data_IF_042440408978
#
_entry.id   IF_042440408978
#
_cell.length_a   1.000
_cell.length_b   1.000
_cell.length_c   1.000
_cell.angle_alpha   90.00
_cell.angle_beta   90.00
_cell.angle_gamma   90.00
#
_symmetry.space_group_name_H-M   'P 1'
#
loop_
_entity.id
_entity.type
_entity.pdbx_description
1 polymer ?
#
# COMPACT_ATOMS: atom_id res chain seq x y z
N UNK A 1 14.20 23.48 -6.90
CA UNK A 1 14.47 23.75 -5.96
C UNK A 1 13.15 23.92 -4.87
N UNK A 2 12.47 25.26 -5.33
CA UNK A 2 11.19 25.40 -4.36
C UNK A 2 10.17 23.99 -4.38
N UNK A 3 10.32 23.42 -5.57
CA UNK A 3 9.25 22.53 -5.00
C UNK A 3 9.58 21.12 -4.36
N UNK A 4 10.94 20.93 -4.18
CA UNK A 4 11.33 20.14 -3.25
C UNK A 4 11.36 20.44 -2.04
N UNK A 5 10.96 21.76 -1.57
CA UNK A 5 11.05 22.39 -0.31
C UNK A 5 9.75 22.46 0.29
N UNK A 6 8.91 22.02 -0.41
CA UNK A 6 7.20 22.31 -0.08
C UNK A 6 6.72 23.77 0.07
N UNK A 7 7.80 24.24 -0.54
CA UNK A 7 7.29 25.96 -0.57
C UNK A 7 6.50 26.50 -1.51
N UNK A 8 5.44 26.11 -1.50
CA UNK A 8 3.77 25.67 -2.09
C UNK A 8 3.29 27.40 -2.41
N UNK A 9 3.50 28.57 -1.32
CA UNK A 9 3.70 29.50 -1.10
C UNK A 9 4.03 30.64 -2.22
N UNK A 10 5.30 30.55 -2.32
CA UNK A 10 6.48 30.92 -3.44
C UNK A 10 5.93 30.65 -5.04
N UNK A 11 5.54 29.24 -5.14
CA UNK A 11 4.92 28.35 -6.21
C UNK A 11 3.75 29.05 -6.71
N UNK A 12 2.87 29.19 -5.49
CA UNK A 12 1.07 29.99 -6.46
C UNK A 12 1.60 31.12 -6.97
N UNK A 13 2.44 32.34 -6.07
CA UNK A 13 2.85 33.51 -6.40
C UNK A 13 3.55 33.80 -7.73
N UNK A 14 3.81 32.65 -8.80
CA UNK A 14 3.86 32.82 -10.18
C UNK A 14 3.09 33.24 -10.75
N UNK A 15 2.91 34.63 -11.01
CA UNK A 15 2.08 35.06 -12.10
C UNK A 15 2.59 34.71 -13.37
N UNK A 16 1.72 33.98 -13.92
CA UNK A 16 1.71 32.78 -15.01
C UNK A 16 1.66 33.58 -16.63
N UNK A 17 1.25 35.09 -16.35
CA UNK A 17 1.15 35.86 -17.31
C UNK A 17 2.20 36.42 -17.67
N UNK A 18 2.76 36.62 -16.32
CA UNK A 18 4.40 37.40 -16.41
C UNK A 18 5.68 36.03 -16.88
N UNK A 19 5.01 35.27 -17.08
CA UNK A 19 6.37 34.45 -17.40
C UNK A 19 6.04 33.99 -18.66
N UNK A 20 5.04 34.76 -19.49
CA UNK A 20 4.45 34.02 -20.87
C UNK A 20 5.61 34.31 -22.08
N UNK A 21 7.13 34.94 -21.95
CA UNK A 21 7.91 35.43 -22.55
C UNK A 21 9.44 34.22 -22.21
N UNK A 22 9.09 33.91 -20.66
CA UNK A 22 10.16 32.99 -20.06
C UNK A 22 10.88 32.06 -21.04
N UNK A 23 12.25 31.60 -20.98
CA UNK A 23 12.42 30.30 -21.60
C UNK A 23 12.26 28.37 -21.33
N UNK A 24 11.26 29.03 -20.03
CA UNK A 24 10.78 27.79 -19.28
C UNK A 24 9.65 27.75 -18.92
N UNK A 25 8.29 28.73 -19.97
CA UNK A 25 7.01 29.45 -19.22
C UNK A 25 6.06 28.08 -18.79
N UNK A 26 6.53 26.82 -19.68
CA UNK A 26 5.66 25.68 -19.07
C UNK A 26 6.06 24.95 -18.30
N UNK A 27 6.78 24.63 -17.97
CA UNK A 27 7.22 23.92 -16.52
C UNK A 27 6.74 25.24 -15.30
N UNK A 28 7.06 26.33 -15.59
CA UNK A 28 7.16 27.55 -14.63
C UNK A 28 5.47 27.56 -14.05
N UNK A 29 4.38 27.72 -15.19
CA UNK A 29 2.66 27.75 -15.15
C UNK A 29 2.70 25.95 -14.32
N UNK A 30 3.20 25.09 -14.54
CA UNK A 30 2.91 23.90 -13.93
C UNK A 30 3.61 23.84 -12.44
N UNK A 31 4.56 24.40 -12.35
CA UNK A 31 4.45 24.59 -11.17
C UNK A 31 4.12 25.84 -10.27
N UNK A 32 3.49 26.57 -10.73
CA UNK A 32 2.31 27.61 -10.68
C UNK A 32 1.10 26.72 -10.49
N UNK A 33 1.00 25.83 -11.48
CA UNK A 33 -0.72 25.04 -10.68
C UNK A 33 -0.71 23.74 -9.83
N UNK A 34 0.46 23.65 -9.41
CA UNK A 34 0.84 23.03 -8.23
C UNK A 34 0.58 23.48 -7.16
N UNK A 35 1.16 24.59 -6.60
CA UNK A 35 1.65 25.61 -5.93
C UNK A 35 -0.29 25.90 -5.49
N UNK A 36 -1.16 26.60 -6.68
CA UNK A 36 -1.84 26.72 -6.77
C UNK A 36 -3.40 25.82 -5.84
N UNK A 37 -2.63 24.50 -7.15
CA UNK A 37 -3.71 23.50 -6.12
C UNK A 37 -3.66 22.73 -4.61
N UNK A 38 -2.19 22.71 -4.20
CA UNK A 38 -1.67 22.48 -2.40
C UNK A 38 -2.62 23.50 -2.18
N UNK A 39 -2.83 25.06 -2.41
CA UNK A 39 -3.45 25.90 -1.20
C UNK A 39 -5.05 26.20 -2.13
N UNK A 40 -5.74 25.02 -1.80
CA UNK A 40 -7.25 24.69 -2.31
C UNK A 40 -7.74 26.01 -3.65
N UNK A 41 -6.94 26.35 -4.77
CA UNK A 41 -6.95 27.53 -5.58
C UNK A 41 -6.91 26.71 -6.90
N UNK A 42 -8.50 25.75 -6.92
CA UNK A 42 -8.39 24.84 -7.82
C UNK A 42 -8.85 25.24 -9.06
N UNK A 43 -9.83 26.87 -9.14
CA UNK A 43 -10.10 27.53 -10.38
C UNK A 43 -8.20 28.07 -11.13
N UNK A 44 -7.53 28.84 -10.26
CA UNK A 44 -6.70 29.02 -11.02
C UNK A 44 -5.43 27.90 -11.29
N UNK A 45 -5.57 26.83 -10.26
CA UNK A 45 -4.26 25.85 -10.16
C UNK A 45 -4.59 25.43 -12.13
N UNK A 46 -6.09 24.98 -12.24
CA UNK A 46 -6.47 25.02 -13.97
C UNK A 46 -6.30 25.43 -14.53
N UNK A 47 -6.49 26.95 -14.83
CA UNK A 47 -5.99 28.01 -15.65
C UNK A 47 -4.51 28.40 -15.95
N UNK A 48 -3.49 27.44 -15.02
CA UNK A 48 -1.93 27.73 -14.78
C UNK A 48 -1.66 26.20 -15.73
N UNK A 49 -2.53 25.36 -15.39
CA UNK A 49 -2.11 24.02 -15.86
C UNK A 49 -2.49 24.00 -17.28
N UNK A 50 -3.70 24.77 -17.95
CA UNK A 50 -4.00 24.70 -19.09
C UNK A 50 -2.76 25.57 -20.08
N UNK A 51 -2.16 26.79 -19.10
CA UNK A 51 -0.93 27.48 -20.28
C UNK A 51 -0.09 26.06 -19.89
N UNK A 52 0.05 25.58 -19.15
CA UNK A 52 1.24 24.73 -19.21
C UNK A 52 1.65 23.64 -19.82
N UNK A 53 -0.19 23.33 -20.51
CA UNK A 53 -0.12 22.09 -21.41
C UNK A 53 -0.06 23.13 -23.13
N UNK A 54 -0.55 23.73 -23.10
CA UNK A 54 -0.54 25.07 -24.39
C UNK A 54 0.68 25.52 -24.96
N UNK A 55 1.51 25.62 -23.72
CA UNK A 55 3.04 25.79 -24.05
C UNK A 55 4.04 24.62 -24.16
N UNK A 56 3.72 23.70 -24.19
CA UNK A 56 3.94 22.49 -24.48
C UNK A 56 4.55 21.32 -23.22
N UNK A 57 4.02 21.29 -22.20
CA UNK A 57 3.93 20.58 -21.11
C UNK A 57 3.38 19.21 -21.75
N UNK A 58 4.31 17.97 -22.01
CA UNK A 58 3.88 16.60 -22.53
C UNK A 58 2.56 16.11 -21.61
N UNK A 59 1.07 15.50 -22.34
CA UNK A 59 0.31 15.68 -21.30
C UNK A 59 0.59 14.22 -20.37
N UNK A 60 1.50 13.35 -20.05
CA UNK A 60 1.64 12.43 -19.48
C UNK A 60 2.73 12.85 -18.00
N UNK A 61 3.76 14.21 -17.94
CA UNK A 61 3.52 14.57 -17.11
C UNK A 61 2.98 14.86 -15.92
N UNK A 62 1.91 15.54 -17.10
CA UNK A 62 0.41 16.06 -15.84
C UNK A 62 -0.29 15.12 -15.60
N UNK A 63 -0.09 13.98 -16.15
CA UNK A 63 -1.26 12.58 -15.86
C UNK A 63 -0.42 12.05 -14.50
N UNK A 64 1.20 11.93 -14.46
CA UNK A 64 1.97 11.34 -13.34
C UNK A 64 1.48 12.24 -11.92
N UNK A 65 1.66 13.83 -12.55
CA UNK A 65 1.33 14.36 -10.88
C UNK A 65 -0.33 14.41 -10.53
N UNK A 66 -1.01 14.20 -11.47
CA UNK A 66 -2.39 13.85 -10.91
C UNK A 66 -2.16 12.34 -10.53
N UNK A 67 -1.85 11.36 -11.10
CA UNK A 67 -1.80 10.25 -10.30
C UNK A 67 -1.22 10.33 -9.26
N UNK A 68 -0.09 11.04 -8.57
CA UNK A 68 0.25 10.63 -7.80
C UNK A 68 -0.08 11.99 -6.37
N UNK A 69 -1.73 12.49 -6.96
CA UNK A 69 -2.26 13.61 -6.06
C UNK A 69 -1.98 14.63 -5.89
N UNK A 70 -0.87 15.00 -6.59
CA UNK A 70 -0.35 16.54 -6.59
C UNK A 70 -1.39 17.45 -7.34
N UNK A 71 -2.31 17.08 -7.90
CA UNK A 71 -2.84 17.73 -9.21
C UNK A 71 -4.16 17.27 -8.48
N UNK A 72 -4.36 16.32 -7.50
CA UNK A 72 -5.70 15.60 -7.42
C UNK A 72 -7.14 16.47 -7.28
N UNK A 73 -7.26 17.77 -6.96
CA UNK A 73 -8.32 18.72 -6.90
C UNK A 73 -8.55 19.22 -8.71
N UNK A 74 -7.57 19.07 -9.16
CA UNK A 74 -8.11 18.77 -11.03
C UNK A 74 -7.92 17.54 -11.76
N UNK A 75 -8.09 16.80 -11.09
CA UNK A 75 -8.13 15.27 -12.19
C UNK A 75 -9.70 15.41 -12.56
N UNK A 76 -10.30 15.94 -12.08
CA UNK A 76 -11.99 15.86 -13.51
C UNK A 76 -12.07 16.58 -13.97
N UNK A 77 -11.83 17.76 -14.21
CA UNK A 77 -11.20 18.89 -15.32
C UNK A 77 -10.38 18.72 -16.36
N UNK A 78 -9.09 18.00 -15.80
CA UNK A 78 -7.70 17.46 -16.73
C UNK A 78 -8.70 15.75 -17.71
N UNK A 79 -9.59 15.39 -17.04
CA UNK A 79 -9.98 13.98 -17.69
C UNK A 79 -10.83 14.57 -18.90
N UNK A 80 -11.21 16.12 -18.83
CA UNK A 80 -12.59 16.26 -19.98
C UNK A 80 -11.21 16.78 -21.01
N UNK A 81 -10.01 17.21 -20.90
CA UNK A 81 -9.38 17.75 -22.10
C UNK A 81 -8.21 17.54 -22.51
N UNK A 82 -7.46 16.02 -22.05
CA UNK A 82 -6.54 15.13 -22.71
C UNK A 82 -7.63 14.38 -23.35
N UNK A 83 -6.94 14.20 -25.18
CA UNK A 83 -7.75 13.67 -26.04
C UNK A 83 -7.74 11.99 -25.26
N UNK A 84 -9.05 11.15 -25.81
CA UNK A 84 -9.58 10.39 -25.34
C UNK A 84 -8.86 8.43 -25.24
N UNK A 85 -7.15 9.14 -25.83
CA UNK A 85 -6.35 7.61 -25.63
C UNK A 85 -6.13 6.91 -25.17
N UNK A 86 -5.05 7.90 -24.47
CA UNK A 86 -4.62 7.72 -22.96
C UNK A 86 -5.92 7.48 -22.21
N UNK A 87 -7.03 8.35 -22.32
CA UNK A 87 -8.18 8.31 -21.49
C UNK A 87 -9.39 6.65 -22.11
N UNK A 88 -8.77 6.02 -22.83
CA UNK A 88 -8.78 4.57 -23.37
C UNK A 88 -8.64 3.86 -21.98
N UNK A 89 -7.76 3.92 -21.40
CA UNK A 89 -6.72 3.16 -20.15
C UNK A 89 -7.52 3.81 -18.73
N UNK A 90 -8.02 5.26 -19.19
CA UNK A 90 -8.75 5.65 -18.43
C UNK A 90 -10.71 5.27 -18.32
N UNK A 91 -10.77 4.82 -19.63
CA UNK A 91 -12.32 4.70 -19.69
C UNK A 91 -12.83 2.65 -19.60
N UNK A 92 -11.45 2.41 -19.69
CA UNK A 92 -11.72 0.61 -19.14
C UNK A 92 -11.68 1.10 -17.61
N UNK A 93 -10.74 2.11 -17.17
CA UNK A 93 -10.99 2.20 -15.57
C UNK A 93 -12.78 3.02 -15.31
N UNK A 94 -13.06 3.59 -16.62
CA UNK A 94 -14.29 4.21 -16.52
C UNK A 94 -15.61 2.93 -16.70
N UNK A 95 -15.33 1.88 -17.25
CA UNK A 95 -16.17 0.44 -17.23
C UNK A 95 -16.45 0.19 -15.68
N UNK A 96 -15.03 0.18 -15.50
CA UNK A 96 -15.08 -0.36 -14.39
C UNK A 96 -15.49 0.03 -13.12
N UNK A 97 -15.61 1.41 -13.61
CA UNK A 97 -16.59 2.45 -12.12
C UNK A 97 -17.48 2.89 -12.25
N UNK A 98 -18.10 2.31 -13.78
CA UNK A 98 -19.43 2.43 -14.25
C UNK A 98 -20.90 1.31 -13.79
N UNK A 99 -20.05 0.12 -13.29
CA UNK A 99 -20.84 -1.18 -12.82
C UNK A 99 -21.01 -0.90 -11.17
N UNK A 100 -20.43 0.00 -10.39
CA UNK A 100 -20.84 0.38 -8.72
C UNK A 100 -20.90 1.26 -8.63
N UNK A 101 -22.02 2.12 -8.26
CA UNK A 101 -22.28 3.18 -7.56
C UNK A 101 -21.20 3.80 -6.64
N UNK A 102 -21.05 5.18 -6.34
CA UNK A 102 -19.80 5.73 -5.88
C UNK A 102 -20.84 6.17 -4.36
N UNK A 103 -20.61 5.05 -3.25
CA UNK A 103 -21.43 5.96 -2.13
C UNK A 103 -20.48 7.14 -1.99
N UNK A 104 -21.52 8.08 -1.65
CA UNK A 104 -21.25 9.11 -1.30
C UNK A 104 -20.81 9.19 0.29
N UNK A 105 -19.84 7.90 0.95
CA UNK A 105 -19.76 8.22 2.19
C UNK A 105 -18.23 8.91 2.53
N UNK A 106 -18.74 10.36 2.46
CA UNK A 106 -18.00 11.31 3.12
C UNK A 106 -18.35 11.27 4.51
N UNK A 107 -17.45 10.28 4.98
CA UNK A 107 -16.60 9.83 6.40
C UNK A 107 -15.27 10.32 6.28
N UNK A 108 -14.73 11.41 5.91
CA UNK A 108 -13.66 12.01 6.27
C UNK A 108 -12.49 11.41 7.37
N UNK A 109 -13.16 10.28 8.17
CA UNK A 109 -12.27 9.92 9.01
C UNK A 109 -11.59 8.19 8.81
N UNK A 110 -11.75 8.04 8.13
CA UNK A 110 -11.45 6.36 7.28
C UNK A 110 -9.62 6.43 7.83
N UNK A 111 -9.03 7.41 7.82
CA UNK A 111 -7.64 7.27 7.58
C UNK A 111 -7.25 7.65 9.45
N UNK A 112 -7.94 7.70 10.03
CA UNK A 112 -7.99 8.08 12.01
C UNK A 112 -7.91 6.08 11.79
N UNK A 113 -8.70 5.40 11.13
CA UNK A 113 -8.88 4.12 11.43
C UNK A 113 -8.01 3.26 11.34
N UNK A 114 -6.66 3.60 10.09
CA UNK A 114 -5.82 2.71 10.15
C UNK A 114 -4.87 2.81 10.80
N UNK A 115 -4.72 3.60 11.68
CA UNK A 115 -3.70 4.06 12.87
C UNK A 115 -4.06 3.11 14.28
N UNK A 116 -5.42 3.15 14.46
CA UNK A 116 -5.88 2.28 15.66
C UNK A 116 -7.24 1.04 15.31
N UNK A 117 -7.08 0.14 14.96
CA UNK A 117 -8.02 -0.82 15.49
C UNK A 117 -9.13 -1.12 16.43
N UNK A 118 -9.65 -0.01 16.17
CA UNK A 118 -10.99 0.25 16.85
C UNK A 118 -11.89 -0.48 16.01
N UNK A 119 -12.09 -1.98 16.26
CA UNK A 119 -13.35 -2.56 15.24
C UNK A 119 -14.45 -1.76 15.94
N UNK A 120 -15.29 -1.19 14.95
CA UNK A 120 -15.96 0.09 14.79
C UNK A 120 -17.44 -1.37 15.21
N UNK A 121 -17.75 -1.28 16.71
CA UNK A 121 -18.45 -2.27 17.07
C UNK A 121 -17.87 -3.29 17.44
N UNK A 122 -18.67 -4.39 18.59
CA UNK A 122 -18.45 -5.66 19.23
C UNK A 122 -19.15 -6.78 17.91
N UNK A 123 -19.09 -6.59 17.07
CA UNK A 123 -19.45 -7.25 15.73
C UNK A 123 -18.18 -8.21 15.30
N UNK A 124 -17.39 -7.95 14.93
CA UNK A 124 -15.91 -8.74 14.98
C UNK A 124 -16.11 -10.51 15.85
N UNK A 125 -16.49 -10.06 16.82
CA UNK A 125 -15.99 -11.09 17.91
C UNK A 125 -17.41 -12.39 17.87
N UNK A 126 -18.72 -11.81 17.16
CA UNK A 126 -19.57 -13.39 16.93
C UNK A 126 -19.90 -13.76 15.29
N UNK A 127 -19.23 -13.12 14.49
CA UNK A 127 -19.71 -13.46 13.32
C UNK A 127 -18.60 -14.99 13.08
N UNK A 128 -19.79 -16.17 12.80
CA UNK A 128 -19.48 -17.53 12.00
C UNK A 128 -18.14 -16.79 11.22
N UNK A 129 -16.34 -17.39 11.11
CA UNK A 129 -16.00 -17.37 9.97
C UNK A 129 -16.82 -17.91 8.82
N UNK A 130 -16.66 -16.69 7.88
CA UNK A 130 -17.20 -16.62 6.70
C UNK A 130 -16.31 -18.28 5.49
N UNK A 131 -17.06 -19.04 4.98
CA UNK A 131 -16.35 -20.09 4.84
C UNK A 131 -15.62 -19.49 3.29
N UNK A 132 -14.91 -20.38 2.78
CA UNK A 132 -14.80 -19.97 1.86
C UNK A 132 -15.73 -19.84 0.60
N UNK A 133 -16.72 -20.16 0.54
CA UNK A 133 -17.90 -20.37 -0.56
C UNK A 133 -18.63 -19.45 -0.13
N UNK A 134 -18.71 -18.23 0.61
CA UNK A 134 -19.24 -17.23 0.95
C UNK A 134 -18.69 -15.87 0.39
N UNK A 135 -17.17 -16.05 -0.23
CA UNK A 135 -16.95 -14.70 -0.91
C UNK A 135 -17.86 -14.17 -2.19
N UNK A 136 -19.43 -14.79 -2.55
CA UNK A 136 -19.98 -14.27 -3.54
C UNK A 136 -20.54 -12.99 -3.10
N UNK A 137 -20.95 -13.70 -2.02
CA UNK A 137 -22.25 -12.27 -1.28
C UNK A 137 -21.45 -11.28 -0.81
N UNK A 138 -19.72 -11.00 -0.63
CA UNK A 138 -19.06 -9.89 -0.23
C UNK A 138 -19.25 -8.88 -1.50
N UNK A 139 -19.39 -7.20 -0.89
CA UNK A 139 -19.55 -6.69 -1.57
C UNK A 139 -18.17 -5.94 -2.36
N UNK A 140 -17.09 -6.66 -1.65
CA UNK A 140 -16.13 -6.04 -2.11
C UNK A 140 -15.41 -7.21 -3.30
N UNK A 141 -16.34 -8.78 -3.30
CA UNK A 141 -15.77 -9.08 -4.00
C UNK A 141 -16.37 -8.64 -5.79
N UNK A 142 -15.25 -8.89 -6.75
CA UNK A 142 -15.45 -8.60 -7.92
C UNK A 142 -15.90 -10.08 -8.90
N UNK A 143 -16.90 -10.40 -9.31
CA UNK A 143 -16.95 -11.75 -9.94
C UNK A 143 -16.45 -11.20 -11.23
N UNK A 144 -16.66 -10.28 -12.12
CA UNK A 144 -16.50 -9.77 -13.41
C UNK A 144 -15.23 -9.68 -13.75
N UNK A 145 -14.24 -9.22 -12.20
CA UNK A 145 -12.57 -9.44 -12.85
C UNK A 145 -12.17 -10.62 -12.12
N UNK A 146 -12.96 -11.25 -11.34
CA UNK A 146 -12.66 -13.10 -11.29
C UNK A 146 -12.77 -13.44 -12.64
N UNK A 147 -13.63 -13.69 -13.17
CA UNK A 147 -14.10 -14.50 -14.49
C UNK A 147 -12.57 -13.82 -15.28
N UNK A 148 -12.27 -12.38 -15.60
CA UNK A 148 -11.51 -12.11 -16.14
C UNK A 148 -10.05 -12.95 -16.14
N UNK A 149 -9.56 -12.60 -15.00
CA UNK A 149 -8.51 -13.08 -14.57
C UNK A 149 -8.48 -15.09 -14.52
N UNK A 150 -9.71 -15.83 -14.58
CA UNK A 150 -9.52 -16.83 -14.89
C UNK A 150 -9.56 -17.21 -16.10
N UNK A 151 -10.17 -16.46 -16.84
CA UNK A 151 -10.46 -16.86 -18.91
C UNK A 151 -8.69 -16.40 -19.10
N UNK A 152 -8.14 -15.65 -18.43
CA UNK A 152 -6.58 -15.19 -19.08
C UNK A 152 -5.95 -16.49 -18.59
N UNK A 153 -6.47 -17.20 -18.13
CA UNK A 153 -5.58 -18.62 -17.53
C UNK A 153 -5.78 -19.64 -19.05
N UNK A 154 -6.77 -19.16 -19.65
CA UNK A 154 -6.76 -20.45 -21.32
C UNK A 154 -5.83 -20.08 -22.34
N UNK A 155 -5.04 -18.59 -22.01
CA UNK A 155 -4.30 -17.84 -23.43
C UNK A 155 -2.92 -18.11 -23.23
N UNK A 156 -2.49 -18.48 -24.21
CA UNK A 156 -1.17 -19.03 -24.54
C UNK A 156 -0.05 -17.93 -24.16
N UNK A 157 -0.47 -16.26 -24.04
CA UNK A 157 0.06 -15.07 -23.69
C UNK A 157 0.20 -15.17 -22.27
N UNK A 158 -0.83 -15.69 -20.98
CA UNK A 158 -0.84 -15.17 -20.19
C UNK A 158 -0.39 -15.67 -18.74
N UNK A 159 0.88 -16.67 -19.32
CA UNK A 159 1.71 -16.83 -18.60
C UNK A 159 3.04 -16.30 -17.78
N UNK A 160 2.65 -14.51 -18.27
CA UNK A 160 3.75 -14.34 -18.34
C UNK A 160 2.75 -12.83 -16.89
N UNK A 161 1.44 -12.57 -17.02
CA UNK A 161 1.42 -12.10 -15.60
C UNK A 161 0.45 -12.87 -14.37
N UNK A 162 1.07 -11.92 -13.54
CA UNK A 162 1.09 -12.70 -11.67
C UNK A 162 0.19 -11.45 -11.11
N UNK A 163 -0.88 -11.65 -10.84
CA UNK A 163 -1.49 -10.44 -9.70
C UNK A 163 -1.29 -11.43 -8.00
N UNK A 164 -0.35 -10.46 -6.92
CA UNK A 164 -0.55 -10.97 -5.84
C UNK A 164 -1.59 -10.29 -4.76
N UNK A 165 -2.44 -11.33 -4.45
CA UNK A 165 -3.26 -10.16 -3.77
C UNK A 165 -2.80 -10.33 -2.02
N UNK A 166 -2.36 -9.39 -1.49
CA UNK A 166 -1.52 -9.52 0.16
C UNK A 166 -2.88 -9.39 1.20
N UNK A 167 -2.65 -9.90 1.80
CA UNK A 167 -3.46 -10.08 2.84
C UNK A 167 -1.83 -9.60 3.87
N UNK A 168 -2.36 -8.48 5.19
CA UNK A 168 -0.60 -8.55 6.01
C UNK A 168 -1.10 -7.74 7.18
N UNK A 169 -0.40 -7.83 8.11
CA UNK A 169 -0.84 -7.37 9.04
C UNK A 169 0.11 -5.71 9.02
N UNK A 170 -0.09 -4.83 9.81
CA UNK A 170 -0.01 -3.75 9.76
C UNK A 170 1.67 -4.35 10.25
N UNK A 171 2.89 -2.94 9.02
CA UNK A 171 4.39 -3.37 9.48
C UNK A 171 4.81 -5.16 9.75
N UNK A 172 4.27 -5.57 9.07
CA UNK A 172 4.93 -7.66 8.54
C UNK A 172 5.93 -7.18 7.31
N UNK A 173 5.98 -5.63 6.70
CA UNK A 173 7.00 -5.85 5.69
C UNK A 173 6.42 -5.70 4.52
N UNK A 174 4.93 -5.32 4.24
CA UNK A 174 4.59 -5.28 2.55
C UNK A 174 5.42 -4.01 1.89
N UNK A 175 5.64 -3.01 2.33
CA UNK A 175 6.44 -1.73 1.85
C UNK A 175 7.86 -2.20 1.47
N UNK A 176 8.36 -3.18 2.28
CA UNK A 176 10.26 -3.59 2.08
C UNK A 176 9.40 -4.92 0.92
N UNK A 177 8.80 -5.63 0.62
CA UNK A 177 8.42 -6.47 -0.22
C UNK A 177 7.61 -5.34 -2.08
N UNK A 178 7.14 -4.20 -1.54
CA UNK A 178 6.57 -3.56 -2.54
C UNK A 178 8.30 -2.60 -3.24
N UNK A 179 8.62 -1.81 -2.56
CA UNK A 179 9.91 -1.20 -2.54
C UNK A 179 11.25 -2.29 -3.52
N UNK A 180 11.20 -3.37 -2.81
CA UNK A 180 12.15 -4.90 -3.60
C UNK A 180 11.05 -5.25 -4.88
N UNK A 181 10.12 -5.12 -5.22
CA UNK A 181 9.63 -5.28 -6.58
C UNK A 181 10.02 -4.09 -7.43
N UNK A 182 9.28 -2.65 -6.95
CA UNK A 182 9.41 -1.62 -7.80
C UNK A 182 10.71 -1.48 -8.37
N UNK A 183 12.12 -1.85 -8.18
CA UNK A 183 13.26 -1.42 -8.49
C UNK A 183 13.81 -2.68 -8.81
N UNK A 184 13.52 -4.39 -8.95
CA UNK A 184 14.05 -5.25 -9.62
C UNK A 184 12.94 -5.33 -10.69
N UNK A 185 12.02 -4.39 -10.74
CA UNK A 185 10.66 -4.63 -12.49
C UNK A 185 10.57 -2.89 -13.05
N UNK A 186 11.69 -2.31 -13.21
CA UNK A 186 11.23 -1.34 -13.31
C UNK A 186 10.11 -1.35 -14.83
N UNK A 187 8.96 -1.02 -14.60
CA UNK A 187 7.57 -1.26 -15.74
C UNK A 187 7.09 -2.56 -16.38
N UNK A 188 7.40 -3.30 -15.33
CA UNK A 188 6.87 -4.71 -15.04
C UNK A 188 6.19 -4.81 -14.05
N UNK A 189 6.50 -3.89 -12.93
CA UNK A 189 5.35 -4.31 -11.39
C UNK A 189 4.65 -2.42 -11.46
N UNK A 190 3.51 -3.55 -11.20
CA UNK A 190 2.48 -2.39 -10.73
C UNK A 190 1.68 -2.72 -8.88
N UNK A 191 1.75 -1.47 -8.21
CA UNK A 191 1.12 -1.45 -6.90
C UNK A 191 -0.13 -0.57 -7.11
N UNK A 192 -0.87 -1.81 -6.58
CA UNK A 192 -2.24 -1.05 -5.91
C UNK A 192 -2.42 -0.95 -4.54
N UNK A 193 -2.44 0.73 -3.87
CA UNK A 193 -2.47 1.30 -2.54
C UNK A 193 -3.81 1.02 -2.38
N UNK A 194 -4.41 0.31 -1.80
CA UNK A 194 -6.10 -0.17 -2.13
C UNK A 194 -6.68 0.86 -1.20
N UNK A 195 -6.36 1.08 -0.23
CA UNK A 195 -7.27 2.12 0.90
C UNK A 195 -6.73 3.49 0.32
N UNK A 196 -5.61 3.98 -0.08
CA UNK A 196 -5.72 5.38 -0.05
C UNK A 196 -5.46 5.85 -1.76
N UNK A 197 -4.89 4.64 -2.67
CA UNK A 197 -5.01 5.34 -4.31
C UNK A 197 -6.31 5.97 -4.94
N UNK A 198 -5.91 7.11 -5.75
CA UNK A 198 -7.47 7.84 -5.89
C UNK A 198 -7.46 6.82 -6.76
N UNK A 199 -9.12 6.61 -7.73
CA UNK A 199 -9.41 5.75 -8.81
C UNK A 199 -9.36 4.59 -8.67
N UNK A 200 -9.29 3.73 -6.99
CA UNK A 200 -8.95 2.05 -6.72
C UNK A 200 -10.15 1.90 -6.56
N UNK A 201 -10.93 0.79 -7.20
CA UNK A 201 -11.73 0.20 -7.10
C UNK A 201 -12.73 -0.24 -5.98
N UNK A 202 -11.55 -0.59 -5.23
CA UNK A 202 -11.91 -1.33 -3.72
C UNK A 202 -12.51 -2.67 -4.11
N UNK A 203 -12.45 -3.03 -4.80
CA UNK A 203 -12.88 -4.20 -5.47
C UNK A 203 -12.25 -5.79 -5.56
N UNK A 204 -12.12 -7.02 -5.21
CA UNK A 204 -11.61 -8.64 -5.44
C UNK A 204 -11.27 -9.07 -5.55
N UNK A 205 -11.00 -9.81 -6.44
CA UNK A 205 -9.78 -9.30 -6.98
C UNK A 205 -9.65 -7.62 -7.93
N UNK A 206 -8.42 -7.38 -7.95
CA UNK A 206 -8.53 -5.66 -8.40
C UNK A 206 -9.23 -5.61 -9.93
N UNK A 207 -10.55 -5.01 -9.63
CA UNK A 207 -11.42 -4.32 -11.25
C UNK A 207 -10.59 -4.04 -12.33
N UNK A 208 -9.28 -3.35 -11.56
CA UNK A 208 -8.79 -2.59 -13.14
C UNK A 208 -7.81 -3.00 -13.46
N UNK A 209 -8.23 -3.88 -14.51
CA UNK A 209 -7.96 -5.82 -15.33
C UNK A 209 -6.65 -4.87 -16.46
N UNK A 210 -6.83 -3.56 -16.69
CA UNK A 210 -6.07 -3.45 -17.75
C UNK A 210 -4.36 -3.57 -17.74
N UNK A 211 -3.95 -3.73 -16.47
CA UNK A 211 -2.96 -4.05 -16.56
C UNK A 211 -2.44 -5.48 -16.81
N UNK A 212 -3.24 -6.92 -16.89
CA UNK A 212 -3.54 -8.03 -17.00
C UNK A 212 -3.86 -7.94 -18.40
N UNK A 213 -4.21 -7.09 -19.28
CA UNK A 213 -4.57 -7.27 -20.54
C UNK A 213 -3.28 -6.55 -21.04
N UNK A 214 -2.44 -6.08 -20.57
CA UNK A 214 -1.26 -4.80 -20.71
C UNK A 214 -0.30 -5.98 -21.24
N UNK A 215 -0.21 -7.55 -20.21
CA UNK A 215 0.52 -8.16 -20.48
C UNK A 215 0.53 -9.26 -21.70
N UNK A 216 -0.81 -9.38 -22.39
CA UNK A 216 -1.12 -10.25 -23.88
C UNK A 216 -0.23 -9.78 -24.28
N UNK A 217 0.68 -9.08 -24.63
CA UNK A 217 1.52 -8.19 -25.72
C UNK A 217 2.96 -8.89 -25.69
N UNK A 218 3.49 -9.98 -26.00
CA UNK A 218 5.24 -10.22 -26.06
C UNK A 218 5.64 -8.91 -26.54
N UNK A 219 7.30 -8.72 -25.20
CA UNK A 219 7.43 -9.72 -24.38
C UNK A 219 7.79 -9.03 -23.10
N UNK A 220 6.25 -9.20 -22.53
CA UNK A 220 6.33 -7.92 -21.11
C UNK A 220 5.41 -8.93 -20.14
N UNK A 221 6.40 -9.37 -19.55
CA UNK A 221 5.98 -9.65 -17.71
C UNK A 221 5.52 -9.08 -17.19
N UNK A 222 4.86 -9.13 -16.90
CA UNK A 222 3.41 -7.71 -15.22
C UNK A 222 3.72 -8.58 -14.71
N UNK A 223 3.65 -8.11 -13.13
CA UNK A 223 3.31 -8.26 -11.76
C UNK A 223 3.10 -6.99 -10.76
N UNK A 224 1.85 -7.21 -10.79
CA UNK A 224 1.04 -6.64 -10.03
C UNK A 224 0.47 -7.27 -8.37
N UNK A 225 0.37 -6.15 -7.75
CA UNK A 225 0.73 -6.49 -5.98
C UNK A 225 -0.76 -5.13 -5.51
N UNK A 226 -1.47 -6.14 -4.46
CA UNK A 226 -2.24 -5.51 -4.35
C UNK A 226 -2.25 -5.36 -2.80
N UNK A 227 -2.66 -4.05 -1.98
CA UNK A 227 -2.69 -4.05 -0.31
C UNK A 227 -3.83 -4.52 -0.05
N UNK A 228 -3.87 -5.21 1.24
CA UNK A 228 -4.78 -5.29 2.16
C UNK A 228 -4.50 -5.71 3.30
N UNK A 229 -4.97 -4.85 4.41
CA UNK A 229 -4.66 -5.13 5.69
C UNK A 229 -6.26 -5.65 6.45
N UNK A 230 -6.99 -5.75 5.66
CA UNK A 230 -8.01 -6.29 6.14
C UNK A 230 -8.73 -6.01 7.41
N UNK A 231 -8.68 -4.86 8.29
CA UNK A 231 -8.60 -4.00 9.30
C UNK A 231 -10.32 -4.71 9.74
N UNK A 232 -11.44 -5.10 8.87
CA UNK A 232 -12.44 -5.70 8.98
C UNK A 232 -12.89 -7.56 9.33
N UNK A 233 -11.70 -7.50 8.60
CA UNK A 233 -11.63 -9.05 8.65
C UNK A 233 -12.83 -9.85 7.57
N UNK A 234 -13.25 -9.03 6.76
CA UNK A 234 -14.27 -9.03 5.95
C UNK A 234 -13.88 -8.86 4.44
N UNK A 235 -12.00 -9.16 3.84
CA UNK A 235 -12.08 -9.19 2.41
C UNK A 235 -12.64 -10.74 2.19
N UNK A 236 -13.24 -10.86 0.82
CA UNK A 236 -13.67 -12.02 -0.09
C UNK A 236 -12.46 -13.18 0.14
N UNK A 237 -12.46 -14.25 0.62
CA UNK A 237 -11.74 -15.52 0.76
C UNK A 237 -11.92 -16.28 -0.62
N UNK A 238 -11.81 -15.80 -2.14
CA UNK A 238 -12.08 -16.28 -2.58
C UNK A 238 -11.35 -17.50 -3.48
N UNK A 239 -11.37 -18.40 -4.05
CA UNK A 239 -10.72 -18.96 -4.96
C UNK A 239 -9.44 -18.68 -5.78
N UNK A 240 -8.62 -19.22 -5.93
CA UNK A 240 -6.88 -18.62 -6.72
C UNK A 240 -7.50 -19.24 -8.42
N UNK A 241 -6.60 -18.50 -8.95
CA UNK A 241 -6.68 -18.84 -10.19
C UNK A 241 -4.79 -19.15 -10.44
N UNK A 242 -4.77 -19.97 -11.61
CA UNK A 242 -2.90 -19.83 -11.92
C UNK A 242 -2.03 -18.31 -12.05
N UNK A 243 -3.36 -17.21 -11.99
CA UNK A 243 -2.48 -15.90 -12.09
C UNK A 243 -3.03 -15.14 -10.79
N UNK A 244 -3.26 -15.77 -10.40
CA UNK A 244 -3.79 -15.36 -8.69
C UNK A 244 -2.63 -15.70 -7.70
N UNK A 245 -1.87 -15.12 -7.14
CA UNK A 245 -1.08 -15.84 -5.85
C UNK A 245 -1.82 -14.93 -4.67
N UNK A 246 -2.12 -15.58 -3.68
CA UNK A 246 -2.19 -15.02 -2.32
C UNK A 246 -1.01 -14.97 -1.44
N UNK A 247 -1.27 -13.76 -0.34
CA UNK A 247 0.47 -14.01 0.00
C UNK A 247 -0.61 -13.29 1.66
N UNK A 248 -0.19 -14.21 2.70
CA UNK A 248 -0.52 -13.59 3.99
C UNK A 248 0.65 -13.25 4.74
N UNK A 249 0.87 -11.98 5.03
CA UNK A 249 2.41 -11.59 5.44
C UNK A 249 2.28 -11.31 7.03
N UNK A 250 3.01 -12.43 7.34
CA UNK A 250 3.18 -11.86 8.94
C UNK A 250 4.70 -11.96 9.73
N UNK A 251 4.57 -11.30 10.50
CA UNK A 251 5.75 -10.77 11.44
C UNK A 251 5.74 -11.15 12.88
N UNK A 252 6.67 -11.27 13.82
CA UNK A 252 6.96 -11.00 15.11
C UNK A 252 6.34 -10.27 15.86
N UNK A 253 5.11 -10.95 16.63
CA UNK A 253 3.98 -10.09 17.41
C UNK A 253 4.39 -8.26 17.77
N UNK A 254 6.12 -9.34 19.07
CA UNK A 254 6.42 -7.59 19.30
C UNK A 254 7.08 -6.38 18.28
N UNK A 255 7.30 -7.04 17.58
CA UNK A 255 8.32 -6.24 16.43
C UNK A 255 6.95 -5.49 15.34
N UNK A 256 5.69 -6.04 15.52
CA UNK A 256 4.32 -5.25 14.79
C UNK A 256 4.17 -4.24 15.99
N UNK A 257 3.90 -4.78 16.99
CA UNK A 257 3.11 -3.72 18.02
C UNK A 257 3.96 -2.73 18.59
N UNK A 258 5.33 -2.64 18.68
CA UNK A 258 6.28 -1.11 18.50
C UNK A 258 6.02 -0.83 17.37
N UNK A 259 6.19 -1.17 16.45
CA UNK A 259 6.10 -0.72 14.80
C UNK A 259 4.94 0.30 14.63
N UNK A 260 4.10 -0.46 15.12
CA UNK A 260 2.61 0.48 15.04
C UNK A 260 2.29 1.40 15.86
N UNK A 261 3.18 0.98 17.29
CA UNK A 261 2.53 2.39 18.64
C UNK A 261 3.40 3.45 17.94
N UNK A 262 4.38 3.40 17.25
CA UNK A 262 5.03 4.58 16.26
C UNK A 262 4.44 5.61 15.11
N UNK A 263 3.27 4.73 14.68
CA UNK A 263 2.22 5.17 13.78
C UNK A 263 1.24 5.60 14.76
N UNK A 264 0.95 4.85 15.05
CA UNK A 264 0.21 5.33 16.18
C UNK A 264 0.14 6.86 17.02
N UNK A 265 1.47 6.65 17.48
CA UNK A 265 1.83 8.35 17.76
C UNK A 265 2.30 9.46 17.24
N UNK A 266 2.33 8.67 16.05
CA UNK A 266 1.98 10.34 15.00
C UNK A 266 0.94 10.52 14.63
N UNK A 267 -0.76 9.56 14.89
CA UNK A 267 -1.80 9.86 14.12
C UNK A 267 -2.35 10.58 15.62
N UNK A 268 -1.75 10.56 17.07
CA UNK A 268 -2.38 11.22 18.46
C UNK A 268 -1.54 12.35 18.13
N UNK A 269 -0.55 12.35 17.34
CA UNK A 269 0.52 13.87 17.36
C UNK A 269 0.07 14.84 16.01
N UNK A 270 -1.60 14.44 15.38
CA UNK A 270 -1.18 14.91 13.87
C UNK A 270 -1.68 16.21 13.95
N UNK A 271 -1.95 16.80 14.85
CA UNK A 271 -2.41 18.34 15.04
C UNK A 271 -1.23 18.98 15.02
N UNK A 272 0.16 18.47 15.82
CA UNK A 272 1.31 19.42 15.50
C UNK A 272 1.60 18.84 14.07
N UNK A 273 1.39 17.90 13.36
CA UNK A 273 2.11 17.45 12.06
C UNK A 273 1.38 18.90 10.84
N UNK A 274 0.02 18.68 11.38
CA UNK A 274 -0.47 19.32 10.34
C UNK A 274 -0.50 21.10 10.23
N UNK A 275 0.38 21.60 11.91
CA UNK A 275 0.66 22.86 11.69
C UNK A 275 2.13 22.79 10.88
N UNK A 276 2.55 22.07 10.66
CA UNK A 276 4.02 21.97 9.67
C UNK A 276 3.57 21.73 8.65
N UNK A 277 2.21 21.53 7.82
CA UNK A 277 1.98 21.09 6.47
C UNK A 277 2.55 19.67 6.81
N UNK A 278 2.81 18.90 7.23
CA UNK A 278 2.80 17.17 6.84
C UNK A 278 1.73 16.69 7.47
N UNK A 279 0.44 16.31 6.14
CA UNK A 279 -0.92 15.79 6.30
C UNK A 279 -0.10 13.99 6.74
N UNK A 280 -1.46 13.51 7.75
CA UNK A 280 -0.65 11.76 7.47
C UNK A 280 -1.48 10.82 6.51
N UNK A 281 -2.15 11.56 6.08
CA UNK A 281 -2.45 11.48 4.35
C UNK A 281 -1.31 10.70 3.82
N UNK A 282 -0.53 11.91 3.78
CA UNK A 282 0.67 11.74 2.84
C UNK A 282 1.52 10.81 3.64
N UNK A 283 2.14 10.94 5.13
CA UNK A 283 2.60 10.06 5.65
C UNK A 283 2.66 8.58 5.43
N UNK A 284 0.86 8.00 5.39
CA UNK A 284 0.20 7.14 4.93
C UNK A 284 0.30 6.40 3.58
N UNK A 285 0.50 7.48 2.55
CA UNK A 285 0.28 6.73 1.01
C UNK A 285 1.35 6.95 0.75
N UNK A 286 1.94 7.99 0.45
CA UNK A 286 3.19 8.38 0.03
C UNK A 286 4.55 7.02 0.62
N UNK A 287 4.53 6.93 2.17
CA UNK A 287 5.44 6.55 2.88
C UNK A 287 7.12 7.19 2.46
N UNK A 288 7.17 8.56 1.99
CA UNK A 288 8.35 9.06 2.02
C UNK A 288 9.13 8.86 2.95
N UNK A 289 10.47 8.39 3.23
CA UNK A 289 11.20 8.35 4.28
C UNK A 289 11.63 9.59 4.77
N UNK A 290 11.97 10.87 3.99
CA UNK A 290 11.81 12.07 4.56
C UNK A 290 11.41 13.07 5.55
N UNK A 291 9.83 12.63 4.70
CA UNK A 291 8.76 13.41 5.69
C UNK A 291 8.99 12.64 6.60
N UNK A 292 8.81 11.20 6.61
CA UNK A 292 8.35 10.23 8.10
C UNK A 292 9.25 10.82 8.86
N UNK A 293 10.56 10.73 8.63
CA UNK A 293 12.07 11.34 9.51
C UNK A 293 11.50 12.85 9.94
N UNK A 294 10.87 13.71 9.12
CA UNK A 294 10.49 14.80 9.81
C UNK A 294 9.39 15.25 10.70
N UNK A 295 8.37 13.83 10.57
CA UNK A 295 7.18 13.82 11.03
C UNK A 295 7.74 12.99 12.81
N UNK A 296 8.56 12.61 12.38
CA UNK A 296 8.78 11.79 14.26
C UNK A 296 9.88 13.40 14.68
N UNK A 297 10.63 13.73 14.29
CA UNK A 297 11.33 14.89 14.44
C UNK A 297 10.56 16.26 15.69
N UNK A 298 9.35 16.34 14.67
CA UNK A 298 8.50 17.32 15.06
C UNK A 298 7.31 16.24 16.76
N UNK A 299 7.41 15.18 16.34
CA UNK A 299 6.41 14.80 17.57
C UNK A 299 7.80 14.62 18.43
N UNK A 300 8.93 14.02 18.68
CA UNK A 300 9.87 14.07 19.31
C UNK A 300 9.93 15.45 20.18
N UNK A 301 9.87 16.50 19.42
CA UNK A 301 9.84 17.96 20.42
C UNK A 301 8.50 18.20 20.79
N UNK A 302 7.50 17.54 20.55
CA UNK A 302 6.05 18.38 21.12
C UNK A 302 5.61 16.87 22.03
N UNK A 303 6.50 15.73 22.11
CA UNK A 303 5.87 14.76 22.38
C UNK A 303 4.94 14.44 23.95
N UNK A 304 4.04 13.90 23.87
CA UNK A 304 2.88 13.22 25.58
C UNK A 304 3.16 11.81 25.34
N UNK A 305 3.80 11.53 26.48
CA UNK A 305 3.62 9.96 26.92
C UNK A 305 2.24 9.75 26.90
N UNK A 306 1.97 8.42 26.66
CA UNK A 306 1.09 7.95 26.40
C UNK A 306 0.44 7.06 27.75
N UNK A 307 -0.29 7.60 28.65
CA UNK A 307 -1.19 6.82 29.64
C UNK A 307 -0.72 5.47 29.46
N UNK A 308 -0.60 4.26 30.94
CA UNK A 308 -1.04 3.40 30.99
C UNK A 308 -1.73 2.63 31.10
N UNK A 309 -2.78 2.99 30.96
CA UNK A 309 -3.98 2.47 30.95
C UNK A 309 -4.80 2.29 29.63
N UNK A 310 -4.00 3.66 28.48
CA UNK A 310 -4.60 3.98 27.49
C UNK A 310 -3.85 3.27 27.27
N UNK A 311 -2.18 2.62 27.01
CA UNK A 311 -1.61 1.79 26.17
C UNK A 311 -1.95 0.18 26.77
N UNK A 312 -2.32 0.25 27.70
CA UNK A 312 -3.07 -1.42 27.87
C UNK A 312 -4.25 -1.82 27.00
N UNK A 313 -5.10 -0.71 26.71
CA UNK A 313 -5.91 -0.69 25.80
C UNK A 313 -5.96 -1.18 24.70
N UNK A 314 -4.87 -0.19 24.14
CA UNK A 314 -4.22 -0.15 22.92
C UNK A 314 -3.99 -1.40 22.24
N UNK A 315 -2.93 -2.04 23.07
CA UNK A 315 -2.39 -3.87 23.34
C UNK A 315 -3.85 -4.43 23.31
N UNK A 316 -4.54 -4.36 24.05
CA UNK A 316 -5.96 -5.26 23.59
C UNK A 316 -6.45 -5.15 22.52
N UNK A 317 -6.84 -4.30 21.89
CA UNK A 317 -7.23 -4.10 20.59
C UNK A 317 -6.45 -4.22 19.75
N UNK A 318 -5.17 -4.13 19.49
CA UNK A 318 -4.41 -4.84 18.93
C UNK A 318 -4.39 -6.14 18.71
N UNK A 319 -3.82 -6.78 19.75
CA UNK A 319 -4.15 -8.25 20.15
C UNK A 319 -5.57 -8.79 19.75
N UNK A 320 -6.89 -8.18 20.13
CA UNK A 320 -7.79 -9.23 19.58
C UNK A 320 -7.51 -9.15 17.66
N UNK A 321 -7.42 -7.88 17.10
CA UNK A 321 -7.44 -7.90 15.76
C UNK A 321 -6.23 -8.63 15.15
N UNK A 322 -4.77 -8.94 15.92
CA UNK A 322 -4.21 -9.97 15.63
C UNK A 322 -4.29 -11.46 15.44
N UNK A 323 -4.76 -11.49 16.70
CA UNK A 323 -5.65 -13.45 16.80
C UNK A 323 -6.84 -12.98 15.81
N UNK A 324 -7.68 -12.38 15.53
CA UNK A 324 -8.60 -12.23 14.40
C UNK A 324 -8.50 -12.23 13.26
N UNK A 325 -7.02 -11.63 12.51
CA UNK A 325 -5.97 -11.55 11.60
C UNK A 325 -5.55 -13.26 11.42
N UNK A 326 -5.07 -13.72 11.94
CA UNK A 326 -4.05 -14.78 11.86
C UNK A 326 -5.22 -16.15 11.83
N UNK A 327 -6.60 -16.16 12.75
CA UNK A 327 -6.91 -17.05 12.56
C UNK A 327 -8.18 -17.20 11.12
N UNK A 328 -8.46 -15.78 10.67
CA UNK A 328 -8.69 -15.66 9.07
C UNK A 328 -8.20 -15.81 8.03
N UNK A 329 -6.45 -15.74 7.94
CA UNK A 329 -5.71 -15.61 6.79
C UNK A 329 -5.07 -16.58 7.11
N UNK A 330 -3.98 -16.45 7.94
CA UNK A 330 -2.61 -17.79 8.30
C UNK A 330 -3.06 -18.86 8.81
N UNK A 331 -4.33 -19.57 9.37
CA UNK A 331 -4.69 -20.92 10.06
C UNK A 331 -5.22 -21.15 8.44
N UNK A 332 -6.02 -20.36 8.00
CA UNK A 332 -6.49 -21.27 6.88
C UNK A 332 -5.46 -21.51 5.94
N UNK A 333 -4.26 -20.71 5.66
CA UNK A 333 -3.11 -20.99 4.81
C UNK A 333 -2.35 -22.30 4.89
N UNK A 334 -2.32 -22.42 6.09
CA UNK A 334 -1.69 -23.93 6.41
C UNK A 334 -2.46 -25.27 6.66
N UNK A 335 -3.68 -24.60 6.93
CA UNK A 335 -4.54 -26.27 7.18
C UNK A 335 -5.22 -26.80 5.86
N UNK A 336 -5.04 -25.88 4.61
CA UNK A 336 -6.08 -25.80 3.87
C UNK A 336 -5.17 -25.77 2.58
N UNK A 337 -4.10 -26.75 2.21
CA UNK A 337 -3.41 -26.63 1.22
C UNK A 337 -3.49 -26.32 0.00
N UNK A 338 -5.01 -26.97 -0.17
CA UNK A 338 -5.31 -26.65 -1.49
C UNK A 338 -5.94 -25.35 -1.70
N UNK A 339 -5.86 -24.47 -1.37
CA UNK A 339 -6.29 -22.74 -1.41
C UNK A 339 -5.30 -22.49 -2.03
N UNK A 340 -3.68 -22.97 -1.79
CA UNK A 340 -2.58 -22.27 -2.62
C UNK A 340 -2.10 -20.76 -1.77
N UNK A 341 -2.65 -20.87 -0.57
CA UNK A 341 -2.25 -19.18 0.34
C UNK A 341 -0.83 -19.93 0.55
N UNK A 342 -0.04 -18.34 0.14
CA UNK A 342 1.15 -18.50 1.06
C UNK A 342 1.14 -17.94 2.53
N UNK A 343 1.44 -18.60 3.45
CA UNK A 343 2.17 -17.42 4.69
C UNK A 343 3.27 -17.77 4.32
N UNK A 344 3.76 -15.99 4.47
CA UNK A 344 5.30 -15.90 4.51
C UNK A 344 5.68 -14.89 5.62
N UNK A 345 6.80 -14.78 6.29
CA UNK A 345 7.35 -13.98 7.09
C UNK A 345 7.94 -13.25 6.60
N UNK A 346 8.04 -12.60 7.71
CA UNK A 346 9.08 -10.93 7.17
C UNK A 346 10.76 -11.28 6.71
N UNK A 347 10.67 -12.03 7.52
CA UNK A 347 12.51 -12.82 6.87
C UNK A 347 12.55 -13.64 5.85
N UNK A 348 11.47 -14.23 5.54
CA UNK A 348 11.59 -14.78 4.63
C UNK A 348 10.81 -13.98 2.94
N UNK A 349 11.08 -12.71 2.90
CA UNK A 349 10.21 -12.08 1.92
C UNK A 349 11.55 -12.28 0.76
N UNK A 350 13.20 -12.23 1.19
CA UNK A 350 13.68 -12.67 0.06
C UNK A 350 13.69 -14.19 -0.44
N UNK A 351 13.70 -14.71 0.35
CA UNK A 351 13.82 -16.03 -0.40
C UNK A 351 11.91 -16.49 -1.54
N UNK A 352 11.45 -15.77 -0.86
CA UNK A 352 9.97 -15.80 -1.94
C UNK A 352 9.99 -14.64 -2.53
N UNK A 353 10.85 -14.13 -3.06
CA UNK A 353 11.55 -12.61 -4.59
C UNK A 353 12.26 -13.67 -5.15
N UNK A 354 13.34 -14.21 -4.45
CA UNK A 354 13.97 -15.16 -5.33
C UNK A 354 13.03 -16.95 -6.38
N UNK A 355 12.24 -17.21 -5.78
CA UNK A 355 11.12 -18.10 -6.08
C UNK A 355 10.54 -17.18 -7.36
N UNK A 356 10.04 -16.37 -6.84
CA UNK A 356 8.59 -15.72 -7.55
C UNK A 356 9.55 -15.40 -8.85
N UNK A 357 10.78 -14.46 -9.05
CA UNK A 357 11.34 -14.00 -9.75
C UNK A 357 11.93 -14.64 -10.64
N UNK A 358 12.65 -15.72 -9.98
CA UNK A 358 13.31 -16.99 -11.19
C UNK A 358 12.74 -16.91 -12.39
N UNK A 359 11.23 -17.66 -12.83
CA UNK A 359 10.62 -17.73 -13.87
C UNK A 359 9.97 -17.05 -14.61
N UNK A 360 10.33 -15.59 -14.07
CA UNK A 360 9.83 -14.18 -14.91
C UNK A 360 11.35 -14.24 -15.80
N UNK A 361 12.08 -13.84 -15.43
CA UNK A 361 13.35 -14.05 -15.93
C UNK A 361 13.74 -13.86 -17.47
N UNK A 362 12.98 -14.92 -18.12
CA UNK A 362 13.47 -14.75 -20.12
C UNK A 362 12.50 -13.74 -20.35
N UNK A 363 11.02 -13.23 -19.34
CA UNK A 363 9.83 -12.53 -20.21
C UNK A 363 10.05 -10.88 -19.70
N UNK A 364 11.60 -10.95 -19.21
CA UNK A 364 11.88 -9.10 -18.73
C UNK A 364 12.32 -8.20 -20.04
N UNK A 365 12.19 -6.91 -19.29
CA UNK A 365 13.27 -6.39 -20.16
C UNK A 365 15.18 -6.68 -19.63
N UNK A 366 15.72 -5.80 -20.53
CA UNK A 366 17.31 -6.50 -20.08
C UNK A 366 17.36 -5.70 -18.84
N UNK A 367 17.03 -4.21 -18.77
CA UNK A 367 17.37 -3.37 -17.51
C UNK A 367 16.56 -4.53 -15.87
N UNK A 368 15.62 -5.16 -16.25
CA UNK A 368 14.55 -5.28 -15.26
C UNK A 368 15.42 -7.25 -14.71
N UNK A 369 15.97 -7.72 -15.46
CA UNK A 369 16.73 -8.90 -15.93
C UNK A 369 18.05 -8.96 -15.32
N UNK A 370 19.28 -7.50 -15.44
CA UNK A 370 20.04 -7.57 -15.10
C UNK A 370 19.89 -6.87 -13.30
N UNK A 371 18.47 -6.83 -13.21
CA UNK A 371 18.24 -6.00 -11.47
C UNK A 371 18.20 -7.62 -10.66
N UNK A 372 17.32 -7.93 -11.54
CA UNK A 372 17.00 -9.70 -10.86
C UNK A 372 18.00 -10.61 -10.66
N UNK A 373 18.92 -11.14 -11.48
CA UNK A 373 20.31 -11.75 -11.73
C UNK A 373 21.03 -10.97 -10.46
N UNK A 374 21.34 -9.65 -10.46
CA UNK A 374 22.38 -9.08 -8.90
C UNK A 374 21.37 -9.59 -7.81
N UNK A 375 20.07 -9.24 -7.66
CA UNK A 375 19.30 -9.46 -6.61
C UNK A 375 19.73 -11.12 -6.14
N UNK A 376 19.47 -11.91 -7.14
CA UNK A 376 19.51 -13.70 -7.17
C UNK A 376 20.92 -13.87 -6.70
N UNK A 377 22.03 -13.36 -6.89
CA UNK A 377 23.32 -13.60 -6.25
C UNK A 377 23.85 -12.86 -4.78
N UNK A 378 23.23 -12.31 -4.62
CA UNK A 378 23.13 -11.11 -3.26
C UNK A 378 22.34 -11.47 -2.23
N UNK A 379 21.20 -11.91 -2.86
CA UNK A 379 19.78 -11.62 -1.69
C UNK A 379 19.73 -12.38 -0.16
N UNK A 380 20.94 -12.77 0.21
CA UNK A 380 20.81 -13.42 1.33
C UNK A 380 21.83 -12.35 2.30
N UNK A 381 22.42 -11.38 2.06
CA UNK A 381 23.05 -10.51 2.60
C UNK A 381 22.76 -8.81 2.57
N UNK A 382 21.02 -8.97 1.84
CA UNK A 382 20.96 -7.63 1.72
C UNK A 382 19.56 -7.08 2.83
N UNK A 383 19.18 -8.04 3.19
CA UNK A 383 17.96 -7.84 4.11
C UNK A 383 18.48 -7.77 5.49
N UNK A 384 18.24 -6.28 6.24
CA UNK A 384 18.82 -6.17 7.23
C UNK A 384 17.38 -5.87 8.09
N UNK A 385 16.63 -6.85 8.59
CA UNK A 385 15.63 -6.73 9.68
C UNK A 385 16.08 -5.73 10.56
N UNK A 386 15.19 -4.86 11.25
CA UNK A 386 15.86 -4.46 12.74
C UNK A 386 15.45 -5.13 13.31
N UNK A 387 16.93 -5.00 14.19
CA UNK A 387 17.31 -6.20 15.41
C UNK A 387 16.90 -5.89 16.65
N UNK A 388 16.74 -5.04 17.08
CA UNK A 388 15.88 -4.73 18.35
C UNK A 388 14.68 -3.88 17.92
N UNK A 389 13.41 -4.17 18.84
CA UNK A 389 12.02 -4.04 18.48
C UNK A 389 11.69 -2.86 19.58
N UNK A 390 12.39 -2.77 20.53
CA UNK A 390 12.12 -1.72 21.47
C UNK A 390 12.71 -0.18 20.97
N UNK A 391 13.81 -0.31 19.96
CA UNK A 391 14.55 0.87 19.45
C UNK A 391 13.71 1.13 18.09
N UNK A 392 13.05 2.72 18.27
CA UNK A 392 11.95 2.64 17.05
C UNK A 392 12.63 3.91 16.34
N UNK A 393 12.41 4.77 15.15
CA UNK A 393 12.54 6.11 14.57
C UNK A 393 12.77 7.24 15.50
N UNK A 394 11.82 7.69 15.77
CA UNK A 394 11.75 8.33 16.98
C UNK A 394 12.66 8.14 18.14
N UNK A 395 13.58 9.10 19.37
CA UNK A 395 13.91 9.15 20.06
C UNK A 395 12.64 9.11 21.48
N UNK A 396 11.87 9.97 20.88
CA UNK A 396 11.16 9.41 22.55
C UNK A 396 10.39 8.73 22.29
N UNK A 397 9.63 7.92 21.25
CA UNK A 397 8.75 6.92 21.00
C UNK A 397 9.34 5.84 21.75
N UNK A 398 11.13 5.75 21.67
CA UNK A 398 11.37 4.45 21.79
C UNK A 398 11.61 4.71 23.53
N UNK A 399 12.02 5.51 23.63
CA UNK A 399 12.28 5.74 25.19
C UNK A 399 10.60 5.43 26.37
N UNK A 400 9.33 5.62 25.95
CA UNK A 400 8.30 4.99 26.46
C UNK A 400 8.15 4.26 25.88
N UNK A 401 8.11 3.13 24.68
CA UNK A 401 8.24 1.41 24.20
C UNK A 401 9.04 0.66 25.01
N UNK A 402 10.46 1.11 25.62
CA UNK A 402 11.13 0.82 26.57
C UNK A 402 10.78 0.76 28.07
N UNK A 403 10.22 2.04 28.48
CA UNK A 403 9.42 2.06 29.79
C UNK A 403 8.64 1.74 29.87
N UNK A 404 7.60 0.77 28.98
CA UNK A 404 6.88 0.28 29.15
C UNK A 404 6.17 -1.38 27.98
N UNK A 405 8.17 -1.31 28.32
CA UNK A 405 8.50 -2.82 27.41
C UNK A 405 7.58 -4.10 27.76
N UNK A 406 7.51 -4.76 29.01
CA UNK A 406 7.19 -5.25 30.17
C UNK A 406 5.39 -5.39 29.22
N UNK A 407 4.78 -4.84 29.08
CA UNK A 407 3.46 -4.35 28.88
C UNK A 407 3.62 -4.84 26.81
N UNK A 408 4.49 -4.62 26.08
CA UNK A 408 4.46 -4.98 24.72
C UNK A 408 5.14 -6.26 25.15
N UNK A 409 5.94 -6.67 25.40
CA UNK A 409 6.32 -8.50 25.81
C UNK A 409 5.24 -9.01 26.26
N UNK A 410 4.56 -8.69 27.02
CA UNK A 410 3.26 -9.52 27.40
C UNK A 410 2.46 -9.74 26.85
N UNK A 411 2.11 -8.92 25.92
CA UNK A 411 0.97 -8.80 25.07
C UNK A 411 1.31 -9.28 23.66
N UNK A 412 3.06 -9.58 23.29
CA UNK A 412 3.55 -9.89 22.48
C UNK A 412 4.02 -11.81 22.68
N UNK A 413 3.86 -12.19 23.80
CA UNK A 413 3.77 -13.21 24.25
C UNK A 413 2.78 -14.03 24.19
N UNK A 414 1.12 -13.07 24.84
CA UNK A 414 -0.07 -13.72 24.98
C UNK A 414 -0.16 -14.18 23.19
N UNK A 415 -0.03 -13.42 22.94
CA UNK A 415 -0.15 -13.63 20.97
C UNK A 415 0.47 -14.98 20.62
N UNK A 416 2.04 -15.23 20.68
CA UNK A 416 2.46 -15.93 20.96
C UNK A 416 2.34 -17.48 21.22
N UNK A 417 1.74 -17.64 22.46
CA UNK A 417 0.95 -18.16 23.43
C UNK A 417 -0.36 -19.17 22.66
N UNK A 418 -1.01 -18.00 21.85
CA UNK A 418 -2.32 -18.71 21.59
C UNK A 418 -2.61 -19.79 20.36
N UNK A 419 -2.86 -20.27 20.55
CA UNK A 419 -3.41 -21.27 19.60
C UNK A 419 -3.14 -21.38 18.11
N UNK A 420 -3.58 -20.37 17.34
CA UNK A 420 -3.51 -19.55 16.19
C UNK A 420 -1.85 -19.46 16.00
N UNK A 421 -1.79 -18.75 16.78
CA UNK A 421 0.27 -18.95 16.46
C UNK A 421 1.26 -19.86 16.58
N UNK A 422 0.77 -20.89 17.82
CA UNK A 422 1.25 -22.26 17.72
C UNK A 422 1.21 -22.61 16.51
N UNK A 423 -0.01 -23.14 15.84
CA UNK A 423 -0.21 -23.99 14.61
C UNK A 423 0.91 -22.97 13.23
N UNK A 424 0.99 -21.91 13.26
CA UNK A 424 1.75 -21.33 12.61
C UNK A 424 3.53 -21.80 12.84
N UNK A 425 3.91 -21.55 14.07
CA UNK A 425 5.03 -21.99 14.76
C UNK A 425 5.73 -23.38 13.97
N UNK A 426 4.51 -23.92 14.22
CA UNK A 426 4.93 -25.37 14.19
C UNK A 426 4.96 -26.00 12.99
N UNK A 427 4.20 -25.61 11.87
CA UNK A 427 4.36 -25.92 10.29
C UNK A 427 5.80 -25.37 10.02
N UNK A 428 6.12 -23.92 10.37
CA UNK A 428 7.57 -23.32 9.61
C UNK A 428 8.60 -23.92 10.55
N UNK A 429 8.98 -24.14 12.25
CA UNK A 429 9.83 -25.41 12.22
C UNK A 429 9.75 -26.69 11.59
N UNK A 430 8.64 -27.32 11.04
CA UNK A 430 8.81 -28.55 10.92
C UNK A 430 9.20 -28.35 8.94
N UNK A 431 8.68 -27.22 8.74
CA UNK A 431 9.09 -27.05 7.17
C UNK A 431 10.00 -27.07 7.09
N UNK A 432 11.10 -25.95 7.48
CA UNK A 432 12.62 -26.17 7.34
C UNK A 432 13.50 -27.17 7.52
N UNK A 433 12.71 -28.35 8.11
CA UNK A 433 13.56 -29.54 8.43
C UNK A 433 13.46 -30.32 7.17
N UNK A 434 12.99 -30.28 6.65
CA UNK A 434 12.37 -31.01 5.07
C UNK A 434 13.09 -30.21 4.20
N UNK A 435 14.09 -29.31 4.08
CA UNK A 435 14.82 -29.12 2.88
C UNK A 435 15.83 -29.94 2.35
N UNK A 436 16.85 -30.44 1.87
CA UNK A 436 17.93 -31.34 2.36
C UNK A 436 19.10 -30.43 1.96
#
# INVERSE_FOLDING_TARGET
MHWQQHNWSTLSQIDVNAISSAEHRAKLALCAAVGLAQQQQATDAMQALERALDWGIAPEITAYLASRGVLSALQRPLATRLNPDPLRQATRLRRSMASGAWPDNANSDWWLRESSPTPTSAKASTAKPKTPEDYRDSPRFSAEAYAEYAALSQQTGAAHFQLIDTKSLPRSGLHYLKQTLERLLPGHFSFCEWYQEPGCCKRMPCALTAYAEAAQQPPQAKLRLLKSHDFDLDDPAYPLTPHIRRLILIRDPLFVLTSWFELEQMQQHYQVLEAHGISMKKVNLLHEPEVTRQALRLIDAAYRPIDRQALRQWLQQCQAYISGFLRRWAVPALEHSELGWRLLRYEDINAYLSELLSPLQAHLSADAQANVERFLRDSAGRFKPRSDPLTLKSIRISEDVRRYAGLFEETARALTDNSDYQIIQNVITQGRSRTP
#
